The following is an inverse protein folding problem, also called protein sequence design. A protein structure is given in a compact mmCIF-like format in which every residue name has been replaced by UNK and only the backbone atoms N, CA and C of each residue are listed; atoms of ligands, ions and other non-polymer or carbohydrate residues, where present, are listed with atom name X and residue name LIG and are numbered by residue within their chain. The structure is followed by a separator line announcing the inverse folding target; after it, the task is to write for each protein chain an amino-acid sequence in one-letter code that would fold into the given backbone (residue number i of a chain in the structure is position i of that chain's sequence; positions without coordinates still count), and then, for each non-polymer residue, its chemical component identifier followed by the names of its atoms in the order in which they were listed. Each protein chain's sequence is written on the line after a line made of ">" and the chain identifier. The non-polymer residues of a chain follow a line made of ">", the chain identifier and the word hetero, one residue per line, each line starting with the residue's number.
data_IF_706625028606
#
_entry.id   IF_706625028606
#
_cell.length_a   1.000
_cell.length_b   1.000
_cell.length_c   1.000
_cell.angle_alpha   90.00
_cell.angle_beta   90.00
_cell.angle_gamma   90.00
#
_symmetry.space_group_name_H-M   'P 1'
#
loop_
_entity.id
_entity.type
_entity.pdbx_description
1 polymer ?
#
# COMPACT_ATOMS: atom_id res chain seq x y z
N UNK A 1 -3.23 20.38 5.52
CA UNK A 1 -3.70 19.01 5.29
C UNK A 1 -3.88 18.55 6.46
N UNK A 2 -4.90 17.40 6.59
CA UNK A 2 -5.02 16.43 7.67
C UNK A 2 -4.29 15.37 7.79
N UNK A 3 -3.31 14.72 8.75
CA UNK A 3 -2.09 13.38 8.35
C UNK A 3 -2.74 13.14 9.87
N UNK A 4 -2.57 11.66 9.79
CA UNK A 4 -2.48 10.30 10.58
C UNK A 4 -1.03 9.56 10.41
N UNK A 5 -0.63 9.56 11.82
CA UNK A 5 0.40 9.01 11.59
C UNK A 5 0.36 7.71 12.64
N UNK A 6 0.44 6.78 12.00
CA UNK A 6 0.49 5.47 13.08
C UNK A 6 1.92 4.63 12.68
N UNK A 7 2.33 4.12 13.95
CA UNK A 7 3.80 3.30 14.07
C UNK A 7 2.59 2.13 14.46
N UNK A 8 3.54 0.60 14.29
CA UNK A 8 3.52 -0.68 14.30
C UNK A 8 4.47 -1.73 14.68
N UNK A 9 4.52 -2.14 15.14
CA UNK A 9 5.77 -3.25 15.74
C UNK A 9 5.07 -4.77 14.76
N UNK A 10 6.02 -4.91 14.18
CA UNK A 10 5.58 -6.51 13.83
C UNK A 10 6.73 -7.65 13.98
N UNK A 11 6.17 -8.29 14.96
CA UNK A 11 6.84 -9.65 14.84
C UNK A 11 7.57 -10.67 13.67
N UNK A 12 8.17 -9.48 12.75
CA UNK A 12 8.49 -10.86 11.89
C UNK A 12 10.06 -10.20 10.93
N UNK A 13 10.88 -10.55 10.81
CA UNK A 13 11.99 -9.14 10.30
C UNK A 13 11.91 -8.96 8.68
N UNK A 14 12.44 -7.85 8.65
CA UNK A 14 12.70 -6.51 7.75
C UNK A 14 12.01 -7.11 6.29
N UNK A 15 13.12 -8.30 5.91
CA UNK A 15 12.93 -8.93 4.50
C UNK A 15 11.22 -9.70 4.37
N UNK A 16 10.69 -9.98 5.37
CA UNK A 16 9.40 -11.08 5.61
C UNK A 16 8.11 -9.41 5.44
N UNK A 17 8.39 -8.31 6.04
CA UNK A 17 7.24 -7.64 6.35
C UNK A 17 7.23 -7.15 4.88
N UNK A 18 8.72 -6.49 4.19
CA UNK A 18 9.07 -5.45 3.10
C UNK A 18 8.24 -6.46 1.76
N UNK A 19 8.48 -7.71 2.00
CA UNK A 19 7.89 -8.74 0.63
C UNK A 19 6.86 -8.86 0.73
N UNK A 20 5.71 -9.00 1.79
CA UNK A 20 4.42 -9.20 2.07
C UNK A 20 3.59 -7.71 1.85
N UNK A 21 4.01 -6.60 2.22
CA UNK A 21 3.75 -5.27 1.67
C UNK A 21 4.24 -4.58 -0.04
N UNK A 22 5.05 -5.54 0.01
CA UNK A 22 5.56 -5.03 -1.49
C UNK A 22 4.42 -5.95 -2.79
N UNK A 23 3.43 -6.24 -2.62
CA UNK A 23 2.15 -7.13 -3.27
C UNK A 23 0.98 -7.04 -3.18
N UNK A 24 0.30 -7.01 -4.44
CA UNK A 24 -1.72 -6.85 -3.96
C UNK A 24 -1.95 -7.32 -3.10
N UNK A 25 -1.48 -8.98 -2.85
CA UNK A 25 -2.05 -10.15 -1.74
C UNK A 25 -1.47 -9.66 -0.20
N UNK A 26 -0.67 -8.80 -0.31
CA UNK A 26 -0.63 -8.38 1.22
C UNK A 26 -1.57 -7.41 1.41
N UNK A 27 -1.69 -5.98 0.20
CA UNK A 27 -2.83 -4.81 0.53
C UNK A 27 -4.31 -5.66 1.09
N UNK A 28 -4.63 -6.72 0.01
CA UNK A 28 -6.30 -7.27 0.28
C UNK A 28 -5.68 -8.07 1.66
N UNK A 29 -4.84 -8.99 1.80
CA UNK A 29 -4.70 -9.35 3.53
C UNK A 29 -4.69 -8.61 4.83
N UNK A 30 -4.32 -7.43 4.57
CA UNK A 30 -4.37 -6.57 5.72
C UNK A 30 -5.73 -5.74 5.61
N UNK A 31 -6.18 -5.52 4.78
CA UNK A 31 -7.52 -5.18 4.71
C UNK A 31 -8.86 -6.09 4.95
N UNK A 32 -9.70 -5.16 6.16
CA UNK A 32 -10.64 -6.31 6.84
C UNK A 32 -11.49 -6.40 5.71
N UNK A 33 -12.00 -8.07 5.66
CA UNK A 33 -12.75 -8.71 4.58
C UNK A 33 -14.13 -7.36 4.60
N UNK A 34 -14.57 -6.88 5.85
CA UNK A 34 -15.76 -6.23 6.05
C UNK A 34 -15.66 -4.77 5.34
N UNK A 35 -14.84 -4.09 4.64
CA UNK A 35 -14.46 -3.29 3.79
C UNK A 35 -14.65 -3.47 2.11
N UNK A 36 -15.08 -4.82 1.96
CA UNK A 36 -15.19 -5.23 0.73
C UNK A 36 -14.63 -4.39 -0.46
N UNK A 37 -13.09 -4.59 0.08
CA UNK A 37 -11.86 -4.11 -1.36
C UNK A 37 -11.73 -5.21 -2.08
N UNK A 38 -12.16 -4.42 -3.94
CA UNK A 38 -11.71 -4.92 -4.69
C UNK A 38 -10.70 -4.10 -5.45
N UNK A 39 -9.65 -5.08 -5.69
CA UNK A 39 -8.40 -4.57 -7.02
C UNK A 39 -9.46 -4.81 -8.08
N UNK A 40 -9.37 -3.64 -8.83
CA UNK A 40 -9.90 -3.89 -10.24
C UNK A 40 -9.03 -4.18 -11.52
N UNK A 41 -7.83 -3.46 -11.29
CA UNK A 41 -6.98 -3.79 -12.21
C UNK A 41 -5.42 -2.76 -11.28
N UNK A 42 -4.49 -3.67 -11.77
CA UNK A 42 -2.75 -3.15 -11.57
C UNK A 42 -2.12 -3.52 -12.82
N UNK A 43 -1.12 -2.06 -12.91
CA UNK A 43 -0.40 -2.11 -14.35
C UNK A 43 1.15 -1.75 -13.30
N UNK A 44 1.94 -2.46 -13.82
CA UNK A 44 3.30 -2.12 -13.26
C UNK A 44 3.89 -1.47 -14.29
N UNK A 45 5.23 -0.72 -14.23
CA UNK A 45 5.69 0.98 -14.25
C UNK A 45 6.11 0.80 -16.29
N UNK A 46 6.39 -0.45 -16.30
CA UNK A 46 6.59 -1.20 -17.92
C UNK A 46 5.13 -1.10 -18.63
N UNK A 47 4.07 -1.42 -18.40
CA UNK A 47 2.87 -1.33 -18.82
C UNK A 47 2.16 -3.12 -19.04
N UNK A 48 3.36 -3.73 -17.73
CA UNK A 48 2.42 -5.34 -17.75
C UNK A 48 1.47 -5.30 -16.75
N UNK A 49 0.32 -6.23 -17.02
CA UNK A 49 -0.90 -6.41 -16.34
C UNK A 49 -0.27 -7.26 -15.10
N UNK A 50 -0.72 -6.90 -14.05
CA UNK A 50 -0.43 -8.12 -12.65
C UNK A 50 0.84 -8.39 -12.50
N UNK A 51 1.47 -6.89 -12.10
CA UNK A 51 2.81 -7.69 -11.97
C UNK A 51 3.25 -8.29 -10.54
N UNK A 52 3.96 -9.00 -10.28
CA UNK A 52 4.10 -9.74 -8.73
C UNK A 52 4.43 -8.82 -7.81
N UNK A 53 5.00 -7.33 -8.15
CA UNK A 53 5.89 -6.55 -7.35
C UNK A 53 5.28 -5.28 -7.85
N UNK A 54 4.79 -4.50 -6.41
CA UNK A 54 4.63 -2.91 -6.94
C UNK A 54 5.80 -2.39 -7.06
N UNK A 55 6.67 -2.43 -7.85
CA UNK A 55 7.69 -0.80 -8.25
C UNK A 55 7.02 0.28 -8.23
N UNK A 56 7.93 1.14 -7.86
CA UNK A 56 7.92 2.52 -8.42
C UNK A 56 7.23 2.67 -9.58
N UNK A 57 6.25 3.41 -10.10
CA UNK A 57 5.22 3.78 -11.27
C UNK A 57 3.86 2.84 -11.37
N UNK A 58 4.02 1.62 -10.64
CA UNK A 58 2.76 0.62 -11.03
C UNK A 58 1.54 1.30 -10.02
N UNK A 59 0.58 1.48 -11.22
CA UNK A 59 -0.68 2.15 -10.99
C UNK A 59 -1.81 0.81 -10.55
N UNK A 60 -2.67 1.03 -9.36
CA UNK A 60 -3.71 0.02 -8.86
C UNK A 60 -4.96 0.77 -8.83
N UNK A 61 -5.84 0.28 -9.63
CA UNK A 61 -7.14 0.85 -9.58
C UNK A 61 -7.94 -0.30 -8.38
N UNK A 62 -8.19 0.70 -7.39
CA UNK A 62 -9.50 -0.10 -6.46
C UNK A 62 -10.55 0.31 -6.57
N UNK A 63 -11.65 -0.36 -5.44
CA UNK A 63 -12.59 0.06 -5.26
C UNK A 63 -13.21 -0.14 -3.75
N UNK A 64 -13.79 0.07 -3.12
CA UNK A 64 -14.09 -0.53 -1.64
C UNK A 64 -16.23 -0.19 -1.12
N UNK A 65 -16.31 -0.89 -0.70
CA UNK A 65 -17.41 -1.17 -0.34
C UNK A 65 -18.23 -1.67 1.21
N UNK A 66 -17.66 -0.50 2.11
CA UNK A 66 -17.92 -1.24 3.55
C UNK A 66 -19.15 -1.09 3.90
N UNK A 67 -19.12 -2.68 4.22
CA UNK A 67 -20.39 -3.45 5.03
C UNK A 67 -21.10 -3.68 3.71
N UNK A 68 -21.33 -3.65 2.37
CA UNK A 68 -21.80 -3.79 1.29
C UNK A 68 -23.11 -3.18 1.20
N UNK A 69 -22.95 -1.59 2.35
CA UNK A 69 -23.54 -0.70 1.98
C UNK A 69 -23.63 0.97 1.15
N UNK A 70 -24.01 0.86 0.48
CA UNK A 70 -24.31 2.24 -0.55
C UNK A 70 -23.49 1.87 -1.97
N UNK A 71 -22.98 3.05 -2.43
CA UNK A 71 -22.13 3.11 -3.67
C UNK A 71 -20.88 2.99 -3.41
N UNK A 72 -20.19 1.93 -4.28
CA UNK A 72 -19.06 1.38 -4.02
C UNK A 72 -18.10 2.92 -4.54
N UNK A 73 -17.30 2.75 -3.96
CA UNK A 73 -16.02 4.15 -4.19
C UNK A 73 -15.17 3.82 -4.65
N UNK A 74 -14.38 4.66 -5.78
CA UNK A 74 -13.45 3.61 -6.75
C UNK A 74 -12.70 5.25 -6.29
N UNK A 75 -11.18 4.87 -7.08
CA UNK A 75 -9.77 5.33 -7.01
C UNK A 75 -8.69 4.97 -7.77
N UNK A 76 -7.99 5.76 -7.96
CA UNK A 76 -6.26 4.82 -8.57
C UNK A 76 -5.59 5.44 -7.77
N UNK A 77 -4.53 5.01 -7.48
CA UNK A 77 -3.04 4.85 -6.58
C UNK A 77 -1.76 4.76 -7.48
N UNK A 78 -1.03 5.41 -7.38
CA UNK A 78 0.46 5.04 -8.11
C UNK A 78 1.47 5.21 -6.95
N UNK A 79 2.28 3.92 -6.68
CA UNK A 79 3.66 3.90 -6.13
C UNK A 79 4.40 5.15 -7.05
N UNK A 80 4.91 6.08 -6.11
CA UNK A 80 5.65 7.31 -6.73
C UNK A 80 7.15 7.50 -6.39
N UNK A 81 7.63 6.48 -4.75
CA UNK A 81 8.58 6.28 -4.84
C UNK A 81 8.55 4.98 -4.23
N UNK A 82 9.81 4.08 -3.80
CA UNK A 82 10.12 3.06 -3.20
C UNK A 82 11.98 2.97 -3.30
N UNK A 83 12.26 2.85 -1.94
CA UNK A 83 13.73 2.67 -1.60
C UNK A 83 14.23 1.94 -0.46
N UNK A 84 15.24 1.47 -0.69
CA UNK A 84 15.49 0.44 -0.01
C UNK A 84 17.06 0.11 0.59
N UNK A 85 17.43 0.25 1.91
CA UNK A 85 18.40 0.64 1.92
C UNK A 85 18.71 0.08 3.59
N UNK A 86 20.31 -0.35 3.91
CA UNK A 86 20.63 -1.24 4.71
C UNK A 86 19.56 -1.16 6.07
N UNK A 87 19.04 -1.93 6.38
CA UNK A 87 18.31 -1.50 7.53
C UNK A 87 16.90 -0.92 7.76
N UNK A 88 16.68 -0.47 6.74
CA UNK A 88 15.23 0.57 6.29
C UNK A 88 14.54 0.19 4.78
N UNK A 89 13.16 0.28 4.74
CA UNK A 89 12.84 0.64 3.44
C UNK A 89 11.78 1.48 3.60
N UNK A 90 11.34 2.16 2.12
CA UNK A 90 9.89 2.84 2.44
C UNK A 90 9.46 2.68 0.73
N UNK A 91 7.99 2.92 0.69
CA UNK A 91 7.18 3.25 -0.73
C UNK A 91 6.04 4.15 -0.02
N UNK A 92 5.66 4.91 -1.21
CA UNK A 92 4.96 5.88 -1.19
C UNK A 92 3.90 5.58 -2.79
N UNK A 93 2.51 5.83 -2.15
CA UNK A 93 1.58 5.94 -3.26
C UNK A 93 0.81 6.80 -3.22
N UNK A 94 0.74 7.61 -3.85
CA UNK A 94 -0.58 8.96 -4.08
C UNK A 94 -1.58 8.72 -4.98
N UNK A 95 -2.43 9.04 -4.28
CA UNK A 95 -3.90 9.37 -5.03
C UNK A 95 -4.44 9.65 -6.40
N UNK A 96 -4.35 9.30 -7.80
CA UNK A 96 -4.42 9.83 -9.23
C UNK A 96 -5.78 10.56 -9.41
N UNK A 97 -6.55 9.73 -8.96
CA UNK A 97 -8.21 9.87 -8.93
C UNK A 97 -8.80 9.60 -8.15
N UNK A 98 -9.79 10.00 -7.53
CA UNK A 98 -10.60 9.43 -6.14
C UNK A 98 -11.37 10.53 -5.74
N UNK A 99 -11.84 10.37 -4.57
CA UNK A 99 -12.96 11.18 -4.05
C UNK A 99 -12.10 12.11 -3.02
N UNK A 100 -10.86 12.49 -2.85
CA UNK A 100 -10.04 13.76 -2.10
C UNK A 100 -9.61 14.65 -3.40
N UNK A 101 -9.34 15.30 -2.64
CA UNK A 101 -8.38 16.83 -3.38
C UNK A 101 -6.80 16.35 -3.88
N UNK A 102 -6.58 15.68 -2.45
CA UNK A 102 -4.95 15.23 -2.73
C UNK A 102 -5.01 13.90 -1.84
N UNK A 103 -4.04 13.11 -1.83
CA UNK A 103 -3.54 11.89 -0.58
C UNK A 103 -2.31 11.00 -1.14
N UNK A 104 -1.46 11.34 -0.16
CA UNK A 104 -0.15 10.93 -0.46
C UNK A 104 -0.55 9.64 1.05
N UNK A 105 0.18 8.98 0.79
CA UNK A 105 0.24 7.71 2.02
C UNK A 105 2.15 7.36 1.65
N UNK A 106 2.77 7.25 3.05
CA UNK A 106 4.38 6.72 2.90
C UNK A 106 4.43 5.98 4.10
N UNK A 107 4.81 4.16 3.20
CA UNK A 107 5.40 3.14 4.29
C UNK A 107 6.49 3.71 4.50
N UNK A 108 7.00 3.55 5.67
CA UNK A 108 8.32 3.46 6.46
C UNK A 108 8.65 2.40 7.50
N UNK A 109 9.31 1.30 7.08
CA UNK A 109 10.05 0.09 7.96
C UNK A 109 11.16 0.57 8.07
N UNK A 110 11.82 -0.18 8.70
CA UNK A 110 12.83 -0.08 10.15
C UNK A 110 13.00 -1.35 10.36
N UNK A 111 14.56 -2.48 10.50
CA UNK A 111 14.48 -3.27 11.03
C UNK A 111 14.87 -3.24 12.51
N UNK A 112 14.22 -3.93 13.37
CA UNK A 112 14.54 -3.73 15.01
C UNK A 112 14.84 -5.23 15.30
N UNK A 113 15.68 -5.66 15.28
CA UNK A 113 16.13 -7.53 15.59
C UNK A 113 15.58 -8.43 14.61
N UNK A 114 14.51 -9.28 15.07
CA UNK A 114 14.06 -10.20 14.40
C UNK A 114 12.63 -9.38 14.36
N UNK A 115 12.20 -8.26 14.49
CA UNK A 115 10.98 -7.19 14.06
C UNK A 115 10.80 -6.10 13.16
N UNK A 116 10.09 -5.70 12.66
CA UNK A 116 9.94 -4.18 11.97
C UNK A 116 9.37 -3.47 12.58
N UNK A 117 9.46 -1.78 12.50
CA UNK A 117 9.18 -0.65 12.79
C UNK A 117 8.67 -0.50 11.90
N UNK A 118 6.98 -0.25 11.40
CA UNK A 118 6.60 0.12 10.13
C UNK A 118 6.09 1.48 11.05
N UNK A 119 6.29 2.54 10.01
CA UNK A 119 5.92 3.79 10.30
C UNK A 119 4.61 4.43 9.31
N UNK A 120 3.12 4.64 9.27
CA UNK A 120 2.40 5.23 8.56
C UNK A 120 2.67 6.44 8.43
N UNK A 121 2.30 7.53 7.10
CA UNK A 121 2.24 8.60 7.35
C UNK A 121 1.25 9.38 6.13
#
# INVERSE_FOLDING_TARGET
>A
MQTYDRETTVDSPLEEVWAFNSRISGLEAVTPDWMHLRVERVIGPDGDPDPTVLESGSEIALSMRPFGVGPRQHWTSVITARERENGSAYFRDEMVHGPFDHWEHTHSFFADGDRTILRDH
#
